data_IF_490125049216
#
_entry.id   IF_490125049216
#
_cell.length_a   1.000
_cell.length_b   1.000
_cell.length_c   1.000
_cell.angle_alpha   90.00
_cell.angle_beta   90.00
_cell.angle_gamma   90.00
#
_symmetry.space_group_name_H-M   'P 1'
#
loop_
_entity.id
_entity.type
_entity.pdbx_description
1 polymer ?
#
# COMPACT_ATOMS: atom_id res chain seq x y z
N UNK A 1 -13.32 -25.54 16.62
CA UNK A 1 -12.65 -25.09 15.69
C UNK A 1 -11.23 -25.11 15.81
N UNK A 2 -10.85 -25.57 14.49
CA UNK A 2 -8.85 -25.99 14.74
C UNK A 2 -8.92 -24.40 13.63
N UNK A 3 -7.68 -23.75 14.56
CA UNK A 3 -6.96 -22.33 14.11
C UNK A 3 -6.34 -23.10 13.11
N UNK A 4 -6.97 -22.57 11.77
CA UNK A 4 -6.36 -22.03 10.40
C UNK A 4 -4.79 -21.85 10.61
N UNK A 5 -3.91 -22.17 10.36
CA UNK A 5 -2.40 -21.72 10.37
C UNK A 5 -2.24 -20.30 9.65
N UNK A 6 -1.44 -19.32 9.78
CA UNK A 6 -1.05 -17.94 8.66
C UNK A 6 -0.41 -19.25 7.62
N UNK A 7 -0.83 -18.24 6.30
CA UNK A 7 -0.29 -18.79 5.15
C UNK A 7 1.49 -18.04 5.17
N UNK A 8 2.13 -18.81 4.82
CA UNK A 8 3.87 -18.51 4.58
C UNK A 8 3.86 -17.99 3.42
N UNK A 9 3.97 -16.88 2.72
CA UNK A 9 4.39 -16.00 2.05
C UNK A 9 6.10 -16.40 1.59
N UNK A 10 6.78 -16.36 0.30
CA UNK A 10 7.68 -16.23 -0.35
C UNK A 10 8.40 -14.73 -0.47
N UNK A 11 7.13 -14.29 -0.61
CA UNK A 11 8.21 -12.91 -0.79
C UNK A 11 7.48 -11.81 0.18
N UNK A 12 8.40 -11.02 0.11
CA UNK A 12 7.79 -9.74 1.35
C UNK A 12 6.71 -8.91 0.66
N UNK A 13 5.47 -9.32 0.96
CA UNK A 13 4.17 -9.03 0.62
C UNK A 13 4.06 -7.30 1.74
N UNK A 14 3.85 -6.72 0.68
CA UNK A 14 2.47 -5.31 1.16
C UNK A 14 1.19 -5.16 0.97
N UNK A 15 0.55 -4.34 1.54
CA UNK A 15 -0.90 -4.24 1.54
C UNK A 15 -1.24 -3.14 2.13
N UNK A 16 -1.76 -2.50 0.76
CA UNK A 16 -2.66 -1.16 1.27
C UNK A 16 -3.90 -1.26 1.63
N UNK A 17 -4.20 -0.34 2.88
CA UNK A 17 -5.63 -1.07 3.89
C UNK A 17 -6.75 0.21 3.74
N UNK A 18 -7.70 0.69 3.41
CA UNK A 18 -8.16 1.83 3.55
C UNK A 18 -9.99 1.73 3.59
N UNK A 19 -10.76 2.42 4.36
CA UNK A 19 -11.91 2.69 3.86
C UNK A 19 -12.47 3.74 2.80
N UNK A 20 -13.30 3.07 1.82
CA UNK A 20 -14.52 3.63 0.89
C UNK A 20 -14.32 5.59 1.21
N UNK A 21 -14.18 6.04 0.13
CA UNK A 21 -15.00 7.43 0.19
C UNK A 21 -16.07 7.95 0.67
N UNK A 22 -16.18 8.58 2.11
CA UNK A 22 -17.40 8.91 2.86
C UNK A 22 -17.65 7.64 3.70
N UNK A 23 -16.92 6.95 3.64
CA UNK A 23 -17.21 5.52 4.63
C UNK A 23 -16.52 5.79 6.13
N UNK A 24 -17.27 5.79 6.73
CA UNK A 24 -17.06 5.87 8.46
C UNK A 24 -16.53 4.23 8.93
N UNK A 25 -16.89 3.50 8.47
CA UNK A 25 -16.96 1.80 9.07
C UNK A 25 -15.48 1.41 8.77
N UNK A 26 -14.62 1.54 9.72
CA UNK A 26 -13.31 0.80 9.69
C UNK A 26 -12.86 -0.01 10.84
N UNK A 27 -14.11 -0.54 11.08
CA UNK A 27 -14.03 -1.93 12.01
C UNK A 27 -14.09 -3.35 11.38
N UNK A 28 -14.32 -3.49 10.42
CA UNK A 28 -13.83 -4.26 9.51
C UNK A 28 -12.85 -4.37 9.15
N UNK A 29 -11.90 -3.42 8.26
CA UNK A 29 -10.79 -3.07 7.90
C UNK A 29 -9.49 -3.48 9.03
N UNK A 30 -9.99 -3.09 10.22
CA UNK A 30 -8.89 -2.55 11.33
C UNK A 30 -9.22 -4.08 11.84
N UNK A 31 -9.91 -4.99 11.61
CA UNK A 31 -9.82 -6.43 11.99
C UNK A 31 -8.46 -7.08 11.05
N UNK A 32 -9.35 -6.63 10.00
CA UNK A 32 -8.55 -7.15 8.66
C UNK A 32 -7.48 -7.15 8.91
N UNK A 33 -6.78 -6.12 8.96
CA UNK A 33 -5.33 -5.48 9.10
C UNK A 33 -4.37 -5.98 10.00
N UNK A 34 -4.94 -5.71 11.43
CA UNK A 34 -4.38 -6.74 12.21
C UNK A 34 -4.04 -8.18 11.87
N UNK A 35 -4.59 -8.82 10.98
CA UNK A 35 -4.32 -10.20 11.27
C UNK A 35 -3.54 -10.55 9.70
N UNK A 36 -3.87 -9.69 8.79
CA UNK A 36 -2.97 -9.46 8.05
C UNK A 36 -1.35 -9.29 8.34
N UNK A 37 -1.37 -8.18 9.16
CA UNK A 37 0.17 -8.21 9.68
C UNK A 37 0.29 -9.05 10.58
N UNK A 38 -0.13 -9.64 11.37
CA UNK A 38 -0.20 -11.08 12.09
C UNK A 38 0.51 -12.17 11.33
N UNK A 39 0.01 -12.20 9.91
CA UNK A 39 0.28 -13.45 9.15
C UNK A 39 1.85 -12.97 8.79
N UNK A 40 2.52 -11.68 8.86
CA UNK A 40 3.88 -11.61 8.65
C UNK A 40 3.78 -10.58 7.19
N UNK A 41 2.86 -9.68 6.34
CA UNK A 41 2.51 -8.92 5.52
C UNK A 41 3.03 -7.38 6.39
N UNK A 42 3.38 -6.16 5.70
CA UNK A 42 3.30 -4.87 5.63
C UNK A 42 2.05 -4.49 5.25
N UNK A 43 1.42 -3.60 6.66
CA UNK A 43 0.61 -3.02 6.30
C UNK A 43 0.33 -1.64 5.91
N UNK A 44 0.21 -0.96 4.61
CA UNK A 44 0.10 0.51 4.95
C UNK A 44 -1.23 0.64 5.56
N UNK A 45 -2.20 1.93 6.10
CA UNK A 45 -3.35 1.71 6.87
C UNK A 45 -3.09 3.33 6.47
N UNK A 46 -4.26 3.77 5.63
CA UNK A 46 -5.00 5.24 5.09
C UNK A 46 -5.87 5.18 6.00
N UNK A 47 -6.70 4.32 7.13
CA UNK A 47 -7.95 4.78 7.68
C UNK A 47 -9.07 4.54 6.81
N UNK A 48 -10.11 4.91 6.87
CA UNK A 48 -10.96 5.53 6.24
C UNK A 48 -11.38 6.95 5.34
N UNK A 49 -12.95 6.84 4.80
CA UNK A 49 -13.09 7.90 4.14
C UNK A 49 -12.07 8.88 3.12
N UNK A 50 -11.55 7.55 2.19
CA UNK A 50 -10.36 7.51 1.38
C UNK A 50 -10.89 7.82 -0.16
N UNK A 51 -10.93 8.74 -0.95
CA UNK A 51 -10.78 8.83 -2.41
C UNK A 51 -9.53 7.95 -3.16
N UNK A 52 -10.46 7.32 -4.05
CA UNK A 52 -9.61 6.52 -5.63
C UNK A 52 -8.09 7.12 -5.64
N UNK A 53 -8.19 8.22 -5.99
CA UNK A 53 -6.78 8.90 -6.36
C UNK A 53 -5.81 8.66 -5.13
N UNK A 54 -6.08 9.05 -3.71
CA UNK A 54 -5.29 8.84 -2.70
C UNK A 54 -5.39 7.66 -2.58
N UNK A 55 -5.94 6.66 -2.15
CA UNK A 55 -5.60 5.05 -2.41
C UNK A 55 -4.74 4.71 -3.40
N UNK A 56 -4.75 4.82 -4.72
CA UNK A 56 -4.21 4.16 -5.77
C UNK A 56 -2.57 5.15 -5.76
N UNK A 57 -2.51 6.36 -5.78
CA UNK A 57 -1.42 6.76 -5.42
C UNK A 57 -0.72 6.36 -4.64
N UNK A 58 -1.16 6.38 -3.55
CA UNK A 58 -0.44 5.47 -2.22
C UNK A 58 -0.07 4.31 -2.18
N UNK A 59 -1.05 3.19 -3.24
CA UNK A 59 -0.59 1.86 -3.57
C UNK A 59 0.36 2.09 -4.69
N UNK A 60 0.76 3.32 -5.14
CA UNK A 60 1.89 3.11 -6.47
C UNK A 60 3.51 3.79 -5.94
N UNK A 61 3.00 4.06 -4.67
CA UNK A 61 4.39 4.92 -3.95
C UNK A 61 4.93 3.73 -3.18
N UNK A 62 4.08 2.94 -2.41
CA UNK A 62 4.85 2.05 -1.58
C UNK A 62 4.64 0.87 -2.73
N UNK A 63 4.61 0.88 -3.63
CA UNK A 63 4.75 -0.23 -4.38
C UNK A 63 3.79 -1.46 -4.29
N UNK A 64 3.15 -1.26 -3.59
CA UNK A 64 2.09 -2.75 -3.15
C UNK A 64 1.94 -3.98 -4.10
N UNK A 65 1.32 -5.07 -3.30
CA UNK A 65 1.09 -6.10 -4.12
C UNK A 65 -0.82 -6.17 -4.24
N UNK A 66 -0.89 -5.88 -3.48
CA UNK A 66 -2.48 -5.78 -3.39
C UNK A 66 -3.11 -4.79 -2.36
N UNK A 67 -4.39 -3.81 -2.57
CA UNK A 67 -4.98 -2.86 -1.57
C UNK A 67 -6.11 -3.82 -1.18
N UNK A 68 -6.58 -3.60 -0.22
CA UNK A 68 -7.47 -4.40 0.30
C UNK A 68 -8.93 -3.14 1.02
N UNK A 69 -10.17 -3.26 0.32
CA UNK A 69 -10.93 -1.54 0.43
C UNK A 69 -12.16 -2.13 1.60
N UNK A 70 -12.68 -1.78 2.23
CA UNK A 70 -14.09 -1.94 2.92
C UNK A 70 -14.92 -0.70 2.78
N UNK A 71 -15.92 -1.23 1.52
CA UNK A 71 -17.30 0.00 1.58
C UNK A 71 -18.69 -0.85 2.04
N UNK A 72 -19.58 0.13 2.96
CA UNK A 72 -20.58 -0.32 3.75
C UNK A 72 -21.48 0.51 3.82
N UNK A 73 -21.23 2.37 2.59
CA UNK A 73 -22.07 3.48 2.46
C UNK A 73 -22.43 2.96 0.88
N UNK A 74 -22.29 2.28 0.13
CA UNK A 74 -22.86 2.12 -1.12
C UNK A 74 -21.97 2.70 -2.76
N UNK A 75 -22.42 2.26 -3.68
CA UNK A 75 -21.35 3.35 -4.57
C UNK A 75 -20.28 2.45 -5.00
N UNK A 76 -20.50 1.12 -4.39
CA UNK A 76 -18.61 0.60 -4.55
C UNK A 76 -18.12 -0.13 -5.41
N UNK A 77 -19.36 -0.44 -6.96
CA UNK A 77 -19.42 -1.15 -8.82
C UNK A 77 -18.40 0.17 -9.01
N UNK A 78 -18.94 1.86 -8.67
CA UNK A 78 -18.36 2.48 -9.55
C UNK A 78 -16.97 2.99 -8.70
N UNK A 79 -16.76 2.97 -7.35
CA UNK A 79 -15.25 3.06 -6.75
C UNK A 79 -14.28 2.20 -7.16
N UNK A 80 -15.16 0.91 -7.07
CA UNK A 80 -14.05 -0.38 -6.96
C UNK A 80 -13.23 -0.59 -8.45
N UNK A 81 -14.62 0.05 -9.48
CA UNK A 81 -13.86 -0.09 -11.02
C UNK A 81 -13.23 1.26 -11.54
N UNK A 82 -13.55 2.24 -10.59
CA UNK A 82 -12.51 3.64 -11.04
C UNK A 82 -11.16 3.19 -10.23
N UNK A 83 -11.08 2.71 -9.51
CA UNK A 83 -9.50 2.04 -8.58
C UNK A 83 -8.80 1.33 -9.87
N UNK A 84 -9.79 0.19 -10.34
CA UNK A 84 -9.12 -0.76 -11.16
C UNK A 84 -8.56 0.31 -12.87
N UNK A 85 -9.25 0.90 -13.02
CA UNK A 85 -8.99 2.14 -14.34
C UNK A 85 -7.89 2.72 -14.26
N UNK A 86 -7.94 3.46 -12.89
CA UNK A 86 -7.14 4.35 -12.50
C UNK A 86 -5.74 3.74 -12.24
N UNK A 87 -5.60 2.49 -12.02
CA UNK A 87 -4.24 1.34 -11.81
C UNK A 87 -3.69 1.39 -13.00
N UNK A 88 -4.39 1.31 -14.23
CA UNK A 88 -4.40 0.58 -15.25
C UNK A 88 -4.03 1.17 -16.08
N UNK A 89 -4.26 2.80 -15.83
CA UNK A 89 -3.88 4.43 -16.56
C UNK A 89 -2.61 4.35 -16.09
N UNK A 90 -2.42 4.34 -14.61
CA UNK A 90 -0.71 4.77 -14.26
C UNK A 90 0.10 3.78 -14.19
N UNK A 91 0.14 2.45 -15.11
CA UNK A 91 0.72 1.64 -15.31
C UNK A 91 1.08 0.72 -14.44
N UNK A 92 -0.39 0.91 -13.11
CA UNK A 92 -0.03 -0.09 -11.92
C UNK A 92 -1.19 -1.32 -11.81
N UNK A 93 -1.55 -1.57 -13.11
CA UNK A 93 -2.79 -3.14 -13.03
C UNK A 93 -2.07 -4.24 -12.71
N UNK A 94 -0.57 -4.71 -12.11
CA UNK A 94 -0.09 -5.91 -11.33
C UNK A 94 -0.76 -5.64 -9.88
N UNK A 95 -1.23 -4.50 -9.55
CA UNK A 95 -1.53 -3.90 -7.96
C UNK A 95 -2.82 -5.18 -8.12
N UNK A 96 -3.17 -5.79 -7.31
CA UNK A 96 -4.30 -6.72 -6.82
C UNK A 96 -5.71 -6.02 -6.14
N UNK A 97 -6.72 -6.10 -6.39
CA UNK A 97 -8.11 -5.06 -5.68
C UNK A 97 -8.43 -6.18 -4.76
N UNK A 98 -8.85 -6.00 -3.58
CA UNK A 98 -9.18 -6.90 -2.98
C UNK A 98 -10.37 -6.03 -2.10
N UNK A 99 -11.62 -6.63 -1.80
CA UNK A 99 -12.57 -6.19 -1.44
C UNK A 99 -13.88 -6.59 -0.27
N UNK A 100 -14.34 -5.75 0.50
CA UNK A 100 -15.55 -6.50 1.40
C UNK A 100 -16.54 -5.15 1.85
N UNK A 101 -17.67 -5.29 1.76
CA UNK A 101 -19.11 -4.80 2.17
C UNK A 101 -19.96 -5.00 3.17
N UNK A 102 -19.47 -6.45 3.71
CA UNK A 102 -21.05 -7.40 4.47
C UNK A 102 -21.65 -7.91 3.39
N UNK A 103 -23.31 -6.95 3.72
CA UNK A 103 -24.11 -7.52 3.06
C UNK A 103 -24.69 -5.80 2.24
N UNK A 104 -23.58 -5.29 1.67
CA UNK A 104 -24.16 -4.51 1.30
C UNK A 104 -23.96 -4.61 -0.56
N UNK A 105 -22.91 -5.66 -0.27
CA UNK A 105 -22.55 -5.82 -2.05
C UNK A 105 -23.25 -7.10 -2.61
N UNK A 106 -24.05 -7.27 -3.16
CA UNK A 106 -24.82 -8.27 -4.19
C UNK A 106 -24.12 -9.15 -4.36
N UNK A 107 -24.10 -10.56 -4.54
CA UNK A 107 -23.66 -11.30 -4.96
C UNK A 107 -23.40 -10.95 -6.58
N UNK A 108 -24.48 -11.13 -7.05
CA UNK A 108 -24.33 -10.23 -8.77
C UNK A 108 -23.49 -9.10 -9.18
N UNK A 109 -23.18 -8.08 -8.08
CA UNK A 109 -22.17 -7.23 -7.76
C UNK A 109 -20.94 -7.76 -7.74
N UNK A 110 -20.88 -8.75 -7.08
CA UNK A 110 -19.28 -9.40 -6.85
C UNK A 110 -19.17 -10.02 -8.26
N UNK A 111 -19.86 -10.71 -8.53
CA UNK A 111 -19.38 -11.22 -10.30
C UNK A 111 -19.64 -10.67 -11.08
N UNK A 112 -19.74 -9.19 -11.08
CA UNK A 112 -19.56 -8.39 -12.45
C UNK A 112 -17.80 -7.53 -11.99
N UNK A 113 -18.28 -7.45 -10.43
CA UNK A 113 -16.94 -6.54 -10.32
C UNK A 113 -15.29 -7.59 -10.45
N UNK A 114 -15.74 -9.05 -9.96
CA UNK A 114 -14.56 -9.89 -10.26
C UNK A 114 -14.30 -10.33 -12.18
N UNK A 115 -15.48 -10.24 -12.87
CA UNK A 115 -15.64 -9.87 -14.47
C UNK A 115 -14.67 -9.03 -15.23
N UNK A 116 -15.12 -7.45 -14.33
CA UNK A 116 -14.29 -6.21 -14.29
C UNK A 116 -12.60 -6.22 -14.60
N UNK A 117 -12.22 -7.17 -13.07
CA UNK A 117 -10.84 -7.30 -13.25
C UNK A 117 -10.26 -7.18 -11.57
N UNK A 118 -11.61 -7.23 -10.88
CA UNK A 118 -11.38 -6.85 -9.24
C UNK A 118 -10.95 -8.48 -8.74
N UNK A 119 -9.81 -8.42 -8.17
CA UNK A 119 -9.05 -10.00 -7.79
C UNK A 119 -10.17 -10.94 -7.07
N UNK A 120 -10.79 -10.32 -5.59
CA UNK A 120 -11.83 -10.25 -4.75
C UNK A 120 -12.20 -9.53 -3.98
N UNK A 121 -14.05 -10.07 -3.93
CA UNK A 121 -14.60 -9.74 -3.13
C UNK A 121 -14.83 -10.46 -1.74
N UNK A 122 -14.86 -10.42 -1.18
CA UNK A 122 -15.21 -11.03 0.02
C UNK A 122 -16.42 -11.16 0.83
N UNK A 123 -17.59 -11.87 0.40
CA UNK A 123 -18.74 -11.84 1.01
C UNK A 123 -19.06 -12.41 2.45
N UNK A 124 -20.07 -12.47 3.37
CA UNK A 124 -20.65 -12.70 4.47
C UNK A 124 -20.39 -13.79 4.37
N UNK A 125 -20.67 -14.58 3.32
CA UNK A 125 -21.12 -16.35 3.40
C UNK A 125 -19.22 -17.16 2.82
N UNK A 126 -18.35 -16.25 2.45
CA UNK A 126 -17.03 -16.24 2.61
C UNK A 126 -16.33 -16.30 3.70
N UNK A 127 -16.59 -15.52 4.50
CA UNK A 127 -16.70 -15.34 5.94
C UNK A 127 -16.75 -16.69 7.34
N UNK A 128 -18.51 -16.62 6.49
CA UNK A 128 -18.65 -17.93 7.47
C UNK A 128 -17.68 -19.79 6.61
N UNK A 129 -17.60 -19.64 5.39
CA UNK A 129 -17.24 -21.05 4.73
C UNK A 129 -15.68 -20.78 5.52
N UNK A 130 -14.80 -19.64 4.78
CA UNK A 130 -13.20 -19.37 5.18
C UNK A 130 -12.50 -19.31 6.57
N UNK A 131 -13.31 -18.58 7.10
CA UNK A 131 -13.33 -17.70 8.39
C UNK A 131 -12.02 -16.65 8.27
N UNK A 132 -12.13 -15.73 9.25
CA UNK A 132 -11.36 -14.33 9.18
C UNK A 132 -9.86 -14.90 8.75
N UNK A 133 -9.55 -16.05 9.06
CA UNK A 133 -8.13 -16.44 8.63
C UNK A 133 -7.73 -16.96 7.45
N UNK A 134 -8.93 -17.48 7.17
CA UNK A 134 -8.85 -18.49 5.87
C UNK A 134 -9.29 -17.25 4.39
N UNK A 135 -9.45 -15.99 4.58
CA UNK A 135 -9.87 -15.02 3.80
C UNK A 135 -8.64 -14.47 3.86
N UNK A 136 -7.65 -14.04 4.71
CA UNK A 136 -6.44 -13.40 4.88
C UNK A 136 -5.64 -14.29 4.34
N UNK A 137 -5.29 -15.43 4.37
CA UNK A 137 -4.81 -16.35 3.72
C UNK A 137 -4.85 -16.50 2.15
N UNK A 138 -5.99 -16.37 1.67
CA UNK A 138 -6.09 -16.29 0.17
C UNK A 138 -5.54 -14.69 -0.56
N UNK A 139 -6.62 -13.77 0.39
CA UNK A 139 -5.43 -12.67 0.37
C UNK A 139 -4.05 -12.64 -0.26
N UNK A 140 -3.35 -13.56 0.40
CA UNK A 140 -2.09 -13.68 0.75
C UNK A 140 -1.17 -14.20 -0.29
N UNK A 141 -2.26 -15.55 -0.38
CA UNK A 141 -1.73 -16.22 -1.62
C UNK A 141 -1.51 -15.42 -3.04
N UNK A 142 -2.75 -14.55 -3.33
CA UNK A 142 -2.60 -13.99 -4.07
C UNK A 142 -2.04 -13.01 -4.99
N UNK A 143 -1.37 -12.33 -3.37
CA UNK A 143 -0.58 -10.96 -3.49
C UNK A 143 1.04 -11.85 -3.49
N UNK A 144 1.49 -13.19 -3.27
CA UNK A 144 2.70 -13.26 -3.12
C UNK A 144 3.24 -13.48 -4.67
N UNK A 145 3.70 -12.70 -5.12
CA UNK A 145 4.64 -12.12 -6.42
C UNK A 145 5.77 -11.77 -6.20
N UNK A 146 6.97 -11.56 -6.57
CA UNK A 146 7.66 -10.43 -6.91
C UNK A 146 7.54 -9.34 -7.16
N UNK A 147 8.24 -8.07 -5.91
CA UNK A 147 8.03 -6.46 -6.58
C UNK A 147 9.70 -6.01 -6.22
N UNK A 148 9.91 -5.55 -7.91
CA UNK A 148 11.56 -5.00 -7.57
C UNK A 148 12.32 -6.33 -8.77
N UNK A 149 11.78 -7.36 -8.78
CA UNK A 149 12.59 -7.61 -9.99
C UNK A 149 12.56 -7.43 -11.16
N UNK A 150 13.37 -7.79 -12.23
CA UNK A 150 13.40 -7.56 -13.54
C UNK A 150 13.03 -5.75 -13.84
N UNK A 151 13.63 -5.33 -13.32
CA UNK A 151 13.56 -3.67 -13.82
C UNK A 151 13.60 -3.31 -15.43
N UNK A 152 12.53 -3.10 -16.06
CA UNK A 152 12.37 -2.44 -17.60
C UNK A 152 11.91 -1.26 -17.96
N UNK A 153 13.24 -0.20 -18.05
CA UNK A 153 13.33 0.97 -18.17
C UNK A 153 13.33 1.90 -17.06
N UNK A 154 12.43 1.30 -15.93
CA UNK A 154 12.87 2.15 -14.52
C UNK A 154 13.93 3.06 -14.49
N UNK A 155 15.26 2.87 -14.45
CA UNK A 155 16.35 3.91 -14.29
C UNK A 155 16.70 5.22 -14.95
N UNK A 156 16.17 4.60 -16.39
CA UNK A 156 16.10 5.91 -16.99
C UNK A 156 15.50 7.20 -17.03
N UNK A 157 13.98 6.94 -15.87
CA UNK A 157 13.13 7.55 -15.43
C UNK A 157 13.46 8.19 -14.18
N UNK A 158 14.66 8.09 -13.75
CA UNK A 158 14.71 8.85 -12.11
C UNK A 158 15.14 9.86 -11.64
N UNK A 159 15.03 10.56 -13.10
CA UNK A 159 15.43 12.13 -13.28
C UNK A 159 13.72 12.97 -13.52
N UNK A 160 13.01 11.88 -13.50
CA UNK A 160 11.85 12.85 -14.68
C UNK A 160 10.38 12.76 -13.29
N UNK A 161 10.94 12.86 -12.47
CA UNK A 161 10.14 12.17 -11.19
C UNK A 161 8.74 11.27 -11.10
N UNK A 162 9.15 10.37 -11.34
CA UNK A 162 7.95 9.82 -12.01
C UNK A 162 8.14 8.39 -10.94
N UNK A 163 6.74 8.68 -9.73
CA UNK A 163 6.66 8.11 -8.79
C UNK A 163 6.36 6.61 -8.90
N UNK A 164 5.76 6.15 -9.71
CA UNK A 164 6.30 4.69 -9.78
C UNK A 164 7.27 4.28 -10.65
N UNK A 165 8.08 4.76 -11.05
CA UNK A 165 9.45 4.51 -11.56
C UNK A 165 10.42 4.38 -9.91
N UNK A 166 10.29 5.28 -9.51
CA UNK A 166 11.04 5.32 -8.16
C UNK A 166 10.43 4.61 -7.04
N UNK A 167 9.58 4.34 -6.91
CA UNK A 167 9.09 3.29 -6.29
C UNK A 167 9.32 2.14 -6.52
N UNK A 168 9.24 1.49 -7.69
CA UNK A 168 9.49 -0.07 -8.31
C UNK A 168 11.03 0.03 -8.05
N UNK A 169 12.19 1.13 -7.89
CA UNK A 169 13.64 1.31 -7.91
C UNK A 169 13.77 1.14 -6.43
N UNK A 170 13.03 1.35 -5.33
CA UNK A 170 13.09 1.27 -4.40
C UNK A 170 12.93 -0.06 -3.50
N UNK A 171 11.53 -0.55 -3.92
CA UNK A 171 11.67 -2.19 -3.65
C UNK A 171 12.32 -3.23 -4.44
N UNK A 172 13.33 -2.82 -5.44
CA UNK A 172 14.27 -3.87 -6.04
C UNK A 172 15.58 -3.26 -5.20
N UNK A 173 16.07 -2.10 -4.87
CA UNK A 173 17.32 -2.18 -3.64
C UNK A 173 16.62 -3.18 -2.33
N UNK A 174 15.48 -2.63 -2.22
CA UNK A 174 15.15 -3.67 -0.80
C UNK A 174 14.86 -4.88 -0.96
N UNK A 175 14.54 -5.85 -2.18
CA UNK A 175 14.26 -6.38 -2.17
C UNK A 175 15.51 -7.80 -2.66
N UNK A 176 16.28 -6.89 -3.07
CA UNK A 176 17.42 -7.45 -4.45
C UNK A 176 18.47 -6.89 -4.21
N UNK A 177 19.26 -6.47 -3.13
CA UNK A 177 19.91 -5.25 -3.27
C UNK A 177 21.89 -5.77 -3.79
N UNK A 178 21.76 -7.26 -3.53
CA UNK A 178 23.02 -7.61 -4.43
C UNK A 178 22.75 -7.34 -5.76
N UNK A 179 21.35 -7.79 -6.51
CA UNK A 179 21.96 -8.12 -8.15
C UNK A 179 21.31 -6.37 -8.37
N UNK A 180 21.32 -5.30 -7.69
CA UNK A 180 21.10 -4.14 -8.13
C UNK A 180 21.67 -3.17 -7.58
N UNK A 181 23.36 -3.87 -6.79
CA UNK A 181 24.52 -2.77 -6.68
C UNK A 181 25.24 -1.88 -7.40
N UNK A 182 25.35 -2.86 -8.46
CA UNK A 182 25.77 -2.31 -10.20
C UNK A 182 25.57 -0.81 -9.87
N UNK A 183 24.37 -0.51 -10.58
CA UNK A 183 23.16 0.42 -11.11
C UNK A 183 23.11 1.40 -9.69
N UNK A 184 22.97 1.33 -8.49
CA UNK A 184 23.12 2.09 -7.43
C UNK A 184 24.57 3.20 -7.12
N UNK A 185 25.55 1.73 -7.37
CA UNK A 185 27.09 2.32 -7.42
C UNK A 185 27.36 3.72 -8.32
N UNK A 186 26.91 3.53 -9.78
CA UNK A 186 27.18 4.41 -10.86
C UNK A 186 26.03 5.79 -10.60
N UNK A 187 24.33 5.54 -10.00
CA UNK A 187 23.57 6.51 -9.53
C UNK A 187 24.51 7.18 -8.46
N UNK A 188 25.59 6.47 -7.36
CA UNK A 188 25.79 7.35 -6.21
C UNK A 188 27.08 7.95 -6.53
N UNK A 189 27.75 7.65 -7.79
CA UNK A 189 28.70 8.41 -8.23
C UNK A 189 28.02 9.79 -9.51
N UNK A 190 27.03 9.60 -9.56
CA UNK A 190 26.49 10.94 -10.86
C UNK A 190 25.72 11.98 -9.65
N UNK A 191 25.49 11.52 -8.63
CA UNK A 191 24.89 12.35 -7.76
C UNK A 191 25.51 12.76 -6.81
N UNK A 192 27.24 12.55 -6.86
CA UNK A 192 27.96 13.25 -5.56
C UNK A 192 27.92 14.81 -5.37
N UNK A 193 27.94 15.41 -6.97
CA UNK A 193 27.97 16.80 -6.17
C UNK A 193 26.29 17.38 -6.86
N UNK A 194 25.24 16.52 -6.30
CA UNK A 194 24.60 17.08 -6.06
C UNK A 194 24.04 16.49 -4.30
N UNK A 195 24.01 18.16 -4.00
CA UNK A 195 23.42 18.74 -2.18
C UNK A 195 21.91 18.69 -2.36
N UNK A 196 21.55 17.56 -1.94
CA UNK A 196 20.02 17.96 -1.48
C UNK A 196 20.38 17.93 0.01
N UNK A 197 19.23 18.88 0.77
CA UNK A 197 19.61 18.50 2.07
C UNK A 197 18.69 17.43 2.96
N UNK A 198 19.43 16.70 3.64
CA UNK A 198 18.64 15.60 4.42
C UNK A 198 18.29 15.74 5.52
N UNK A 199 16.88 15.71 5.92
CA UNK A 199 16.20 16.15 7.52
C UNK A 199 16.20 14.90 8.26
N UNK A 200 16.73 14.34 9.13
CA UNK A 200 16.35 13.38 10.30
C UNK A 200 15.71 13.96 10.97
N UNK A 201 14.55 12.94 11.61
CA UNK A 201 13.85 13.37 12.58
C UNK A 201 13.29 11.99 13.28
N UNK A 202 13.44 12.13 14.43
CA UNK A 202 13.48 10.94 15.62
C UNK A 202 12.79 11.51 17.06
N UNK A 203 12.73 10.88 17.57
CA UNK A 203 12.39 10.76 18.81
C UNK A 203 10.95 9.21 19.50
N UNK A 204 10.94 9.68 20.41
CA UNK A 204 10.18 8.21 21.22
C UNK A 204 8.47 7.81 20.51
N UNK A 205 8.16 6.84 20.38
CA UNK A 205 6.66 6.55 19.68
C UNK A 205 5.71 6.97 20.32
N UNK A 206 4.70 7.44 19.92
CA UNK A 206 3.89 8.46 19.46
C UNK A 206 3.99 10.03 20.46
N UNK A 207 5.44 10.45 20.14
CA UNK A 207 5.98 11.25 20.61
C UNK A 207 4.83 12.65 19.52
N UNK A 208 4.46 12.50 18.50
CA UNK A 208 4.06 13.38 17.27
C UNK A 208 4.81 13.41 16.24
N UNK A 209 5.45 12.87 16.44
CA UNK A 209 6.66 12.90 14.89
C UNK A 209 5.76 12.82 13.23
N UNK A 210 5.12 12.04 13.22
CA UNK A 210 4.08 11.88 12.12
C UNK A 210 3.67 13.40 11.83
N UNK A 211 3.00 13.74 12.94
CA UNK A 211 2.18 15.02 13.05
C UNK A 211 2.77 16.18 12.83
N UNK A 212 4.34 16.39 13.45
CA UNK A 212 4.81 16.98 13.34
C UNK A 212 5.28 17.48 11.92
N UNK A 213 5.87 16.26 11.32
CA UNK A 213 6.22 15.99 9.84
C UNK A 213 5.44 16.41 8.83
N UNK A 214 3.90 16.33 8.71
CA UNK A 214 2.30 17.02 7.91
C UNK A 214 2.63 18.73 8.21
N UNK A 215 2.61 18.68 9.84
CA UNK A 215 2.56 20.08 9.60
C UNK A 215 3.90 21.44 9.22
N UNK A 216 4.98 20.10 8.94
CA UNK A 216 6.26 21.13 8.40
C UNK A 216 6.30 20.85 7.06
N UNK A 217 5.86 20.18 6.09
CA UNK A 217 5.24 20.11 5.00
C UNK A 217 4.39 20.35 3.90
N UNK A 218 3.33 20.70 5.22
CA UNK A 218 2.38 22.10 4.65
C UNK A 218 2.66 23.17 4.43
N UNK A 219 3.62 24.14 6.14
CA UNK A 219 3.99 24.59 5.74
C UNK A 219 5.29 24.54 4.51
N UNK A 220 6.51 23.94 4.37
CA UNK A 220 7.22 23.56 3.13
C UNK A 220 6.65 24.04 2.06
N UNK A 221 5.84 23.31 1.50
CA UNK A 221 5.17 23.20 0.30
C UNK A 221 4.63 24.97 0.37
N UNK A 222 3.80 25.18 1.13
CA UNK A 222 3.43 26.90 0.85
C UNK A 222 4.29 27.91 1.02
N UNK A 223 5.43 27.40 1.33
CA UNK A 223 6.04 28.79 1.15
C UNK A 223 6.86 28.66 0.40
N UNK A 224 7.00 27.68 -0.40
CA UNK A 224 7.99 26.94 -1.39
C UNK A 224 7.02 26.24 -2.23
N UNK A 225 6.14 26.85 -3.24
CA UNK A 225 5.55 26.12 -4.32
C UNK A 225 6.10 25.74 -5.42
N UNK A 226 7.37 25.53 -5.34
CA UNK A 226 8.33 25.13 -6.80
C UNK A 226 9.16 24.16 -6.11
N UNK A 227 9.38 24.06 -5.02
CA UNK A 227 10.37 23.12 -4.33
C UNK A 227 9.35 21.42 -4.44
N UNK A 228 10.33 20.41 -4.37
CA UNK A 228 9.57 19.07 -4.01
C UNK A 228 10.75 18.74 -2.82
N UNK A 229 9.42 17.55 -2.43
CA UNK A 229 10.21 17.09 -1.62
C UNK A 229 9.93 15.85 -1.30
N UNK A 230 11.32 14.61 -0.87
CA UNK A 230 10.71 12.97 -0.42
C UNK A 230 10.33 13.25 0.84
N UNK A 231 9.73 11.85 1.28
CA UNK A 231 9.42 11.60 2.75
C UNK A 231 9.88 10.32 2.81
N UNK A 232 10.42 9.85 3.89
CA UNK A 232 10.89 8.37 3.86
C UNK A 232 10.52 7.97 5.41
N UNK A 233 9.57 7.34 5.54
CA UNK A 233 8.94 7.20 6.79
C UNK A 233 9.39 5.37 7.16
N UNK A 234 9.60 5.38 8.34
CA UNK A 234 9.96 3.58 8.97
C UNK A 234 9.92 3.64 10.37
N UNK A 235 8.77 2.65 10.24
CA UNK A 235 8.10 1.91 11.12
C UNK A 235 8.76 0.65 11.58
N UNK A 236 8.91 0.31 12.89
CA UNK A 236 9.23 -0.86 13.58
C UNK A 236 8.43 -1.88 13.15
N UNK A 237 9.31 -2.91 12.72
CA UNK A 237 8.56 -4.75 12.36
C UNK A 237 8.27 -5.20 13.47
N UNK A 238 7.47 -6.74 13.61
CA UNK A 238 7.51 -7.21 14.69
C UNK A 238 8.30 -8.46 14.36
N UNK A 239 9.51 -8.62 15.14
CA UNK A 239 10.63 -9.68 14.94
C UNK A 239 10.00 -10.91 15.37
N UNK A 240 8.72 -11.45 15.61
CA UNK A 240 8.00 -13.00 15.77
C UNK A 240 7.48 -13.20 14.66
N UNK A 241 6.72 -12.40 13.72
CA UNK A 241 5.66 -12.40 12.45
C UNK A 241 6.24 -11.96 10.90
N UNK A 242 7.61 -11.04 11.61
CA UNK A 242 7.43 -10.52 10.36
C UNK A 242 7.42 -9.62 9.77
N UNK A 243 5.57 -9.05 10.38
CA UNK A 243 4.56 -7.98 9.20
C UNK A 243 4.57 -6.88 10.27
N UNK A 244 4.49 -5.97 9.42
CA UNK A 244 4.78 -4.57 10.15
C UNK A 244 3.19 -3.85 10.21
N UNK A 245 3.30 -2.52 10.60
CA UNK A 245 2.17 -1.65 10.36
C UNK A 245 3.15 -0.32 10.36
N UNK A 246 2.77 -0.66 8.85
CA UNK A 246 3.23 1.23 8.49
C UNK A 246 2.21 2.58 8.40
N UNK A 247 2.52 2.75 9.81
CA UNK A 247 1.46 3.81 10.23
C UNK A 247 1.46 5.44 10.09
N UNK A 248 2.73 5.66 9.73
CA UNK A 248 2.97 7.16 9.44
C UNK A 248 2.55 7.82 8.23
N UNK A 249 1.99 7.03 7.68
CA UNK A 249 1.21 7.63 6.16
C UNK A 249 -0.44 8.24 6.46
N UNK A 250 -0.79 7.69 7.65
CA UNK A 250 -2.26 7.72 8.10
C UNK A 250 -2.37 9.58 8.44
N UNK A 251 -1.22 9.94 9.06
CA UNK A 251 -1.25 10.95 9.87
C UNK A 251 -0.88 12.17 8.52
N UNK A 252 -0.23 11.92 7.48
CA UNK A 252 0.08 12.77 5.90
C UNK A 252 -1.25 13.11 5.65
N UNK A 253 -1.54 14.56 5.70
CA UNK A 253 -2.83 15.07 5.71
C UNK A 253 -2.44 16.50 4.19
N UNK A 254 -1.23 16.50 4.15
CA UNK A 254 -0.67 17.32 3.63
C UNK A 254 0.46 17.24 2.29
N UNK A 255 -0.62 15.96 2.35
CA UNK A 255 0.24 15.27 0.27
C UNK A 255 -0.75 14.56 0.22
#
# INVERSE_FOLDING_TARGET
MERLQPYQSKNKIRILTAGSLFDGHDAAINIMRRIIQRSGAEVIHLGHNRPVHEIVDAAIQEDVQGIAITSYQGGHNEFFKYAYDLLKEKGAGHIKIFGGGGGTILPSEIDELHDYGITRIYSPDDGRAMGLQGMINDLLEQSDFPVGENLNGQLKKITTKDHAAIARLISAVENYPEENSEWINNLKEKINDIEVPVLGITGTGGAGKSSLVDELVLRYLRNFPEKTLGIISVDPSKRKTGGALLGDRIRMNAI
#
